data_IF_632658323292
#
_entry.id   IF_632658323292
#
_cell.length_a   1.000
_cell.length_b   1.000
_cell.length_c   1.000
_cell.angle_alpha   90.00
_cell.angle_beta   90.00
_cell.angle_gamma   90.00
#
_symmetry.space_group_name_H-M   'P 1'
#
loop_
_entity.id
_entity.type
_entity.pdbx_description
1 polymer ?
#
# COMPACT_ATOMS: atom_id res chain seq x y z
N UNK A 1 22.03 -7.92 -100.26
CA UNK A 1 22.24 -9.49 -100.03
C UNK A 1 22.80 -10.12 -98.88
N UNK A 2 21.13 -10.31 -98.08
CA UNK A 2 21.46 -11.57 -97.66
C UNK A 2 19.96 -11.64 -96.18
N UNK A 3 19.36 -12.09 -97.14
CA UNK A 3 18.27 -12.90 -95.61
C UNK A 3 18.47 -13.39 -94.83
N UNK A 4 17.69 -13.55 -93.87
CA UNK A 4 17.24 -14.51 -92.68
C UNK A 4 16.29 -14.22 -91.66
N UNK A 5 15.57 -14.81 -92.07
CA UNK A 5 14.36 -14.33 -90.90
C UNK A 5 13.70 -16.01 -90.19
N UNK A 6 12.36 -15.84 -89.64
CA UNK A 6 11.74 -16.59 -88.71
C UNK A 6 12.28 -16.72 -87.22
N UNK A 7 10.86 -17.01 -86.23
CA UNK A 7 9.69 -16.85 -86.38
C UNK A 7 8.99 -17.04 -84.58
N UNK A 8 8.32 -16.04 -84.53
CA UNK A 8 6.96 -16.59 -83.63
C UNK A 8 7.42 -17.27 -81.84
N UNK A 9 6.94 -16.02 -81.31
CA UNK A 9 5.99 -16.89 -80.13
C UNK A 9 5.19 -15.46 -79.18
N UNK A 10 4.20 -15.29 -79.11
CA UNK A 10 3.32 -14.82 -78.63
C UNK A 10 3.26 -15.15 -76.92
N UNK A 11 3.62 -14.82 -75.92
CA UNK A 11 3.30 -14.89 -74.72
C UNK A 11 2.34 -13.07 -73.58
N UNK A 12 1.46 -13.37 -73.90
CA UNK A 12 0.44 -12.03 -72.75
C UNK A 12 0.19 -12.91 -71.48
N UNK A 13 0.55 -12.92 -70.48
CA UNK A 13 -0.31 -12.76 -69.38
C UNK A 13 0.84 -11.63 -68.37
N UNK A 14 0.70 -10.58 -67.61
CA UNK A 14 -0.55 -10.46 -66.87
C UNK A 14 -0.12 -9.41 -65.66
N UNK A 15 0.11 -8.24 -65.41
CA UNK A 15 0.62 -7.24 -64.80
C UNK A 15 -0.28 -7.64 -63.08
N UNK A 16 -0.72 -8.05 -62.44
CA UNK A 16 -0.76 -8.81 -60.87
C UNK A 16 -0.59 -7.52 -60.04
N UNK A 17 -1.47 -6.36 -59.94
CA UNK A 17 -1.83 -5.38 -59.02
C UNK A 17 -2.34 -6.08 -58.01
N UNK A 18 -1.30 -6.02 -57.08
CA UNK A 18 -1.60 -6.74 -55.76
C UNK A 18 -2.38 -5.46 -54.99
N UNK A 19 -3.77 -5.22 -55.51
CA UNK A 19 -4.63 -4.60 -54.26
C UNK A 19 -4.76 -5.14 -53.05
N UNK A 20 -4.03 -5.56 -52.13
CA UNK A 20 -4.93 -5.64 -50.97
C UNK A 20 -5.54 -4.82 -50.30
N UNK A 21 -6.95 -4.55 -50.99
CA UNK A 21 -7.81 -3.86 -50.11
C UNK A 21 -8.71 -4.83 -49.46
N UNK A 22 -9.19 -5.16 -47.87
CA UNK A 22 -10.19 -4.89 -47.30
C UNK A 22 -10.82 -6.74 -47.28
N UNK A 23 -11.19 -6.23 -45.67
CA UNK A 23 -11.94 -7.61 -45.18
C UNK A 23 -11.60 -8.13 -43.80
N UNK A 24 -11.16 -7.79 -42.82
CA UNK A 24 -12.79 -7.47 -41.99
C UNK A 24 -13.65 -9.00 -41.86
N UNK A 25 -13.08 -9.02 -40.70
CA UNK A 25 -13.50 -10.83 -40.08
C UNK A 25 -14.40 -12.20 -40.70
N UNK A 26 -13.65 -12.36 -40.75
CA UNK A 26 -14.29 -14.29 -40.84
C UNK A 26 -13.32 -15.03 -41.24
N UNK A 27 -12.31 -16.05 -40.63
CA UNK A 27 -11.40 -17.05 -40.68
C UNK A 27 -11.98 -17.79 -39.61
N UNK A 28 -13.22 -17.29 -38.89
CA UNK A 28 -13.61 -18.54 -37.48
C UNK A 28 -14.77 -19.50 -38.53
N UNK A 29 -14.35 -20.78 -38.20
CA UNK A 29 -15.61 -21.54 -38.74
C UNK A 29 -16.69 -21.95 -37.81
N UNK A 30 -17.21 -20.97 -37.26
CA UNK A 30 -17.96 -20.46 -35.99
C UNK A 30 -17.21 -20.93 -34.58
N UNK A 31 -16.37 -20.72 -34.86
CA UNK A 31 -15.44 -21.21 -33.62
C UNK A 31 -15.01 -19.74 -32.61
N UNK A 32 -15.25 -19.83 -31.44
CA UNK A 32 -14.64 -18.88 -30.24
C UNK A 32 -13.91 -19.12 -30.18
N UNK A 33 -12.51 -18.34 -30.98
CA UNK A 33 -11.11 -17.72 -31.01
C UNK A 33 -10.47 -16.39 -30.28
N UNK A 34 -11.69 -15.55 -29.44
CA UNK A 34 -10.91 -14.32 -28.49
C UNK A 34 -10.49 -13.78 -29.53
N UNK A 35 -10.81 -12.22 -28.84
CA UNK A 35 -10.36 -10.86 -29.55
C UNK A 35 -8.90 -11.29 -29.61
N UNK A 36 -8.32 -10.99 -30.86
CA UNK A 36 -6.67 -11.09 -31.23
C UNK A 36 -6.10 -9.99 -31.08
N UNK A 37 -4.70 -9.68 -30.97
CA UNK A 37 -3.56 -8.79 -30.44
C UNK A 37 -3.84 -7.93 -29.02
N UNK A 38 -5.08 -8.70 -28.29
CA UNK A 38 -4.91 -8.16 -26.70
C UNK A 38 -3.18 -7.98 -26.32
N UNK A 39 -2.52 -6.32 -25.50
CA UNK A 39 -2.12 -6.09 -24.95
C UNK A 39 -1.72 -7.39 -24.11
N UNK A 40 -0.41 -8.06 -23.39
CA UNK A 40 0.06 -8.88 -22.72
C UNK A 40 0.09 -8.09 -21.33
N UNK A 41 -0.58 -9.00 -20.48
CA UNK A 41 -0.38 -8.06 -18.86
C UNK A 41 0.90 -9.34 -18.43
N UNK A 42 1.49 -8.55 -18.09
CA UNK A 42 2.28 -8.99 -16.89
C UNK A 42 2.07 -8.34 -15.51
N UNK A 43 2.34 -8.90 -14.26
CA UNK A 43 2.44 -7.83 -13.14
C UNK A 43 3.32 -6.74 -12.97
N UNK A 44 3.51 -6.00 -13.05
CA UNK A 44 4.76 -4.86 -12.98
C UNK A 44 4.64 -4.76 -11.56
N UNK A 45 5.77 -4.73 -11.14
CA UNK A 45 6.23 -4.30 -9.52
C UNK A 45 6.38 -2.98 -8.94
N UNK A 46 5.71 -1.95 -8.62
CA UNK A 46 5.78 -0.74 -8.61
C UNK A 46 7.22 -0.48 -7.80
N UNK A 47 7.71 0.86 -8.14
CA UNK A 47 8.66 1.20 -7.50
C UNK A 47 8.36 1.53 -6.37
N UNK A 48 9.20 1.26 -5.16
CA UNK A 48 9.27 0.87 -3.32
C UNK A 48 8.32 0.07 -2.95
N UNK A 49 8.29 -1.11 -3.73
CA UNK A 49 7.28 -2.36 -3.32
C UNK A 49 8.22 -3.20 -3.43
N UNK A 50 7.55 -4.41 -2.80
CA UNK A 50 8.01 -5.89 -2.92
C UNK A 50 6.69 -6.63 -3.15
N UNK A 51 6.85 -7.68 -3.81
CA UNK A 51 5.70 -8.91 -4.09
C UNK A 51 5.94 -9.96 -2.91
N UNK A 52 4.80 -10.09 -1.81
CA UNK A 52 4.62 -10.90 -1.34
C UNK A 52 4.06 -12.30 -1.87
N UNK A 53 4.07 -13.70 -1.90
CA UNK A 53 4.00 -14.93 -2.51
C UNK A 53 2.54 -14.88 -1.57
N UNK A 54 2.08 -16.06 -2.29
CA UNK A 54 0.61 -16.77 -2.39
C UNK A 54 0.82 -17.67 -1.05
N UNK A 55 0.59 -17.81 -0.51
CA UNK A 55 0.30 -19.05 1.17
C UNK A 55 -0.52 -18.97 2.49
N UNK A 56 0.06 -19.66 2.95
CA UNK A 56 -1.29 -20.01 4.22
C UNK A 56 -0.38 -19.82 5.75
N UNK A 57 -0.75 -18.91 6.41
CA UNK A 57 -0.26 -18.55 7.50
C UNK A 57 -1.54 -18.62 8.74
N UNK A 58 -0.87 -18.98 10.29
CA UNK A 58 -1.73 -18.62 11.41
C UNK A 58 -1.68 -17.12 11.38
N UNK A 59 -3.06 -16.70 11.53
CA UNK A 59 -3.28 -14.76 12.57
C UNK A 59 -3.37 -15.16 13.53
N UNK A 60 -2.92 -14.26 14.44
CA UNK A 60 -3.15 -13.90 16.17
C UNK A 60 -1.93 -13.81 16.51
N UNK A 61 -2.31 -13.54 17.46
CA UNK A 61 -1.45 -13.97 18.50
C UNK A 61 -1.31 -15.05 19.02
N UNK A 62 0.14 -15.39 19.51
CA UNK A 62 0.47 -16.70 19.90
C UNK A 62 0.30 -16.72 21.47
N UNK A 63 0.83 -15.32 21.89
CA UNK A 63 0.64 -15.01 23.54
C UNK A 63 -0.57 -15.40 24.46
N UNK A 64 -0.09 -15.73 25.91
CA UNK A 64 -1.67 -15.02 26.70
C UNK A 64 -1.93 -13.70 26.87
N UNK A 65 -2.96 -13.46 26.62
CA UNK A 65 -3.69 -12.11 26.32
C UNK A 65 -4.32 -12.01 28.32
N UNK A 66 -3.16 -11.66 29.26
CA UNK A 66 -3.50 -11.88 30.82
C UNK A 66 -4.74 -10.49 30.62
N UNK A 67 -5.44 -9.77 29.79
CA UNK A 67 -5.74 -8.41 30.44
C UNK A 67 -7.01 -8.30 29.13
N UNK A 68 -7.33 -9.32 28.69
CA UNK A 68 -8.79 -9.14 27.99
C UNK A 68 -8.48 -8.01 26.72
N UNK A 69 -7.12 -7.95 26.33
CA UNK A 69 -6.56 -7.20 25.15
C UNK A 69 -7.35 -7.34 23.59
N UNK A 70 -8.48 -8.04 23.52
CA UNK A 70 -8.83 -8.03 22.07
C UNK A 70 -8.44 -8.86 21.29
N UNK A 71 -7.53 -9.45 21.63
CA UNK A 71 -7.22 -10.51 21.15
C UNK A 71 -7.74 -11.41 19.90
N UNK A 72 -7.52 -11.60 18.87
CA UNK A 72 -8.52 -12.08 17.75
C UNK A 72 -7.79 -13.99 18.20
N UNK A 73 -8.59 -14.76 17.73
CA UNK A 73 -7.99 -16.62 18.15
C UNK A 73 -7.16 -16.42 17.39
N UNK A 74 -6.37 -17.58 16.86
CA UNK A 74 -5.66 -18.07 16.26
C UNK A 74 -6.60 -18.21 14.95
N UNK A 75 -6.10 -18.23 13.83
CA UNK A 75 -7.04 -18.83 12.60
C UNK A 75 -5.40 -19.24 11.34
N UNK A 76 -6.19 -20.00 10.37
CA UNK A 76 -5.37 -20.34 9.41
C UNK A 76 -5.81 -19.63 8.50
N UNK A 77 -5.35 -18.76 7.61
CA UNK A 77 -5.73 -17.58 6.47
C UNK A 77 -5.01 -18.00 5.13
N UNK A 78 -5.65 -18.11 4.14
CA UNK A 78 -5.22 -18.00 2.87
C UNK A 78 -4.86 -16.97 2.30
N UNK A 79 -3.68 -16.36 1.80
CA UNK A 79 -3.53 -15.28 1.03
C UNK A 79 -2.81 -15.71 -0.32
N UNK A 80 -3.67 -15.01 -1.01
CA UNK A 80 -3.06 -14.58 -2.42
C UNK A 80 -2.01 -13.60 -2.40
N UNK A 81 -1.17 -13.92 -3.37
CA UNK A 81 0.09 -13.13 -4.09
C UNK A 81 -0.13 -11.47 -4.00
N UNK A 82 0.26 -10.48 -3.97
CA UNK A 82 0.18 -8.87 -3.50
C UNK A 82 1.71 -8.17 -3.62
N UNK A 83 1.50 -6.79 -3.81
CA UNK A 83 2.47 -6.05 -3.55
C UNK A 83 2.10 -5.22 -2.45
N UNK A 84 3.38 -4.79 -1.50
CA UNK A 84 3.23 -4.23 -0.48
C UNK A 84 4.25 -3.37 -0.50
N UNK A 85 4.41 -1.75 -0.44
CA UNK A 85 5.37 -0.84 0.34
C UNK A 85 6.52 -1.62 0.97
N UNK A 86 7.67 -1.32 0.45
CA UNK A 86 9.11 -2.10 1.25
C UNK A 86 9.24 -1.26 2.69
N UNK A 87 8.92 0.42 2.48
CA UNK A 87 8.69 1.05 3.90
C UNK A 87 7.25 1.71 3.81
N UNK A 88 7.07 2.53 5.49
CA UNK A 88 6.20 3.27 5.59
C UNK A 88 6.19 4.44 4.13
N UNK A 89 5.09 5.10 4.15
CA UNK A 89 5.25 6.12 3.52
C UNK A 89 6.11 7.34 4.21
N UNK A 90 7.10 7.79 3.17
CA UNK A 90 7.66 8.80 3.54
C UNK A 90 7.28 10.12 3.30
N UNK A 91 7.44 11.17 4.32
CA UNK A 91 7.10 12.70 4.15
C UNK A 91 7.45 13.18 3.20
N UNK A 92 8.24 12.81 2.09
CA UNK A 92 9.05 12.90 0.81
C UNK A 92 7.88 12.84 0.00
N UNK A 93 7.62 11.45 -0.13
CA UNK A 93 6.42 10.48 -0.82
C UNK A 93 5.19 11.07 -0.82
N UNK A 94 4.66 11.24 0.36
CA UNK A 94 3.40 12.15 0.94
C UNK A 94 3.56 13.55 -0.17
N UNK A 95 4.40 14.42 0.36
CA UNK A 95 4.74 15.51 -0.36
C UNK A 95 4.74 15.88 -1.56
N UNK A 96 5.17 14.44 -2.70
CA UNK A 96 4.60 14.72 -3.69
C UNK A 96 2.95 14.65 -4.05
N UNK A 97 2.48 13.78 -3.18
CA UNK A 97 0.94 14.28 -3.42
C UNK A 97 -0.13 15.36 -3.17
N UNK A 98 0.59 15.59 -1.98
CA UNK A 98 -0.06 16.79 -1.70
C UNK A 98 0.48 18.08 -1.97
N UNK A 99 1.93 18.23 -3.30
CA UNK A 99 2.08 19.28 -3.56
C UNK A 99 1.20 18.87 -5.10
N UNK A 100 1.00 18.05 -6.00
CA UNK A 100 0.24 17.73 -7.06
C UNK A 100 -1.74 17.42 -6.40
N UNK A 101 -2.36 17.74 -5.50
CA UNK A 101 -3.24 17.94 -4.76
C UNK A 101 -3.39 19.78 -4.48
N UNK A 102 -2.60 20.32 -4.21
CA UNK A 102 -2.17 21.22 -4.12
C UNK A 102 -2.68 22.77 -5.44
N UNK A 103 -1.16 22.42 -6.05
CA UNK A 103 -0.74 22.79 -6.94
C UNK A 103 -2.07 22.45 -7.91
N UNK A 104 -2.51 21.48 -8.04
CA UNK A 104 -3.33 20.85 -9.16
C UNK A 104 -4.84 21.24 -8.67
N UNK A 105 -5.29 22.96 -8.37
CA UNK A 105 -7.26 22.53 -8.35
C UNK A 105 -7.05 23.44 -9.34
N UNK A 106 -7.05 23.27 -10.72
CA UNK A 106 -7.08 23.27 -11.69
C UNK A 106 -7.23 21.84 -12.57
N UNK A 107 -6.55 20.94 -12.02
CA UNK A 107 -6.21 19.90 -13.00
C UNK A 107 -6.81 18.68 -12.33
N UNK A 108 -7.12 17.62 -13.41
CA UNK A 108 -8.37 16.81 -13.67
C UNK A 108 -7.69 15.52 -12.31
N UNK A 109 -7.01 16.04 -11.76
CA UNK A 109 -5.99 14.75 -11.03
C UNK A 109 -6.99 14.88 -9.42
N UNK A 110 -6.55 16.04 -9.24
CA UNK A 110 -7.07 16.84 -8.08
C UNK A 110 -8.31 16.79 -7.69
N UNK A 111 -9.54 17.28 -8.86
CA UNK A 111 -10.87 16.97 -8.79
C UNK A 111 -11.39 15.73 -8.56
N UNK A 112 -10.56 14.56 -9.51
CA UNK A 112 -10.78 13.05 -9.04
C UNK A 112 -11.09 12.50 -7.62
N UNK A 113 -9.59 13.15 -6.94
CA UNK A 113 -9.69 13.00 -5.70
C UNK A 113 -10.51 13.56 -4.76
N UNK A 114 -10.78 14.81 -5.23
CA UNK A 114 -11.73 15.42 -4.11
C UNK A 114 -13.51 14.92 -4.03
N UNK A 115 -13.08 14.67 -5.84
CA UNK A 115 -14.53 13.39 -5.28
C UNK A 115 -14.83 12.16 -4.72
N UNK A 116 -13.72 11.37 -4.84
CA UNK A 116 -13.53 10.36 -3.95
C UNK A 116 -13.75 10.42 -2.62
N UNK A 117 -12.81 11.74 -2.07
CA UNK A 117 -13.11 12.22 -0.88
C UNK A 117 -14.43 12.54 0.04
N UNK A 118 -15.45 13.34 -1.00
CA UNK A 118 -16.30 13.53 -0.62
C UNK A 118 -17.61 12.23 -0.52
N UNK A 119 -17.01 11.33 -1.55
CA UNK A 119 -17.76 9.53 -1.67
C UNK A 119 -17.53 8.71 -0.19
N UNK A 120 -16.15 8.82 0.35
CA UNK A 120 -15.74 8.31 1.46
C UNK A 120 -15.40 8.67 2.52
N UNK A 121 -15.09 10.09 2.93
CA UNK A 121 -15.79 11.00 4.04
C UNK A 121 -17.20 10.79 4.49
N UNK A 122 -17.72 11.03 4.00
CA UNK A 122 -19.42 10.98 4.35
C UNK A 122 -19.92 11.87 4.87
N UNK A 123 -19.37 13.05 5.19
CA UNK A 123 -19.48 14.47 5.19
C UNK A 123 -19.45 15.29 4.50
N UNK A 124 -20.09 16.26 4.00
CA UNK A 124 -19.90 17.22 2.50
C UNK A 124 -18.75 18.60 3.02
N UNK A 125 -17.68 18.28 2.33
CA UNK A 125 -17.45 19.29 2.24
C UNK A 125 -17.37 20.43 1.34
N UNK A 126 -17.47 21.58 2.12
CA UNK A 126 -17.99 22.65 1.56
C UNK A 126 -17.22 23.56 0.86
N UNK A 127 -15.86 23.92 1.20
CA UNK A 127 -14.85 24.18 0.39
C UNK A 127 -13.58 23.57 0.07
N UNK A 128 -12.26 23.99 -0.50
CA UNK A 128 -11.21 23.51 -0.86
C UNK A 128 -10.02 23.83 0.42
N UNK A 129 -10.84 25.11 1.38
CA UNK A 129 -9.70 24.57 2.62
C UNK A 129 -9.94 23.44 3.53
N UNK A 130 -11.10 23.66 3.59
CA UNK A 130 -11.77 21.88 4.48
C UNK A 130 -11.04 21.13 4.17
N UNK A 131 -11.31 20.57 2.61
CA UNK A 131 -10.23 19.35 1.74
C UNK A 131 -8.97 19.54 2.27
N UNK A 132 -8.12 20.28 2.02
CA UNK A 132 -6.70 20.69 2.13
C UNK A 132 -6.58 20.72 3.65
N UNK A 133 -7.29 20.49 4.74
CA UNK A 133 -7.37 20.33 6.01
C UNK A 133 -7.38 19.01 6.44
N UNK A 134 -8.54 18.39 5.88
CA UNK A 134 -8.09 16.76 5.69
C UNK A 134 -7.14 15.70 5.18
N UNK A 135 -6.31 16.90 4.38
CA UNK A 135 -5.14 15.45 3.48
C UNK A 135 -4.47 16.42 3.97
N UNK A 136 -4.01 17.40 4.28
CA UNK A 136 -2.25 18.32 4.37
C UNK A 136 -2.29 17.04 6.00
N UNK A 137 -0.85 16.95 6.03
CA UNK A 137 -0.55 16.58 7.63
C UNK A 137 -1.04 17.56 8.73
N UNK A 138 -1.41 17.11 9.66
CA UNK A 138 -1.83 17.65 10.88
C UNK A 138 -0.30 17.79 11.73
N UNK A 139 0.51 18.72 11.73
CA UNK A 139 1.50 18.89 12.58
C UNK A 139 1.58 19.72 14.21
N UNK A 140 0.37 19.69 14.24
CA UNK A 140 -0.57 19.96 16.31
C UNK A 140 0.09 18.52 16.54
N UNK A 141 0.22 17.60 15.73
CA UNK A 141 -0.22 16.19 16.74
C UNK A 141 1.19 16.29 17.88
N UNK A 142 2.11 16.54 16.82
CA UNK A 142 3.16 16.66 18.17
C UNK A 142 3.58 16.81 19.42
N UNK A 143 2.59 17.88 19.40
CA UNK A 143 1.88 18.93 20.93
C UNK A 143 0.93 18.19 21.33
N UNK A 144 -0.34 17.97 20.58
CA UNK A 144 -1.70 17.38 21.17
C UNK A 144 -1.47 16.32 21.89
N UNK A 145 -0.36 15.13 21.30
CA UNK A 145 -0.56 13.44 21.88
C UNK A 145 0.14 13.21 22.67
N UNK A 146 0.77 14.69 23.44
CA UNK A 146 1.93 15.24 24.86
C UNK A 146 1.22 15.85 25.74
N UNK A 147 0.41 16.74 25.36
CA UNK A 147 -0.09 18.05 25.89
C UNK A 147 0.90 18.75 25.82
N UNK A 148 0.77 19.93 26.61
CA UNK A 148 1.68 21.24 27.14
C UNK A 148 2.96 20.54 28.11
N UNK A 149 3.16 19.32 28.11
CA UNK A 149 4.10 18.56 29.20
C UNK A 149 5.31 18.68 28.13
N UNK A 150 5.96 18.46 26.86
CA UNK A 150 6.79 18.28 26.19
C UNK A 150 7.45 19.40 25.06
N UNK A 151 8.96 19.54 25.25
CA UNK A 151 8.96 20.63 24.40
C UNK A 151 9.11 20.35 22.90
N UNK A 152 8.20 20.18 22.26
CA UNK A 152 8.24 19.64 20.57
C UNK A 152 7.94 20.62 20.02
N UNK A 153 8.38 21.80 20.01
CA UNK A 153 8.15 23.03 19.25
C UNK A 153 8.79 22.56 17.74
N UNK A 154 9.69 21.78 18.42
CA UNK A 154 11.00 21.76 16.57
C UNK A 154 10.13 21.04 15.40
N UNK A 155 9.44 19.87 16.37
CA UNK A 155 8.74 18.97 15.43
C UNK A 155 7.70 19.44 14.96
N UNK A 156 7.00 20.38 15.78
CA UNK A 156 5.71 20.78 15.43
C UNK A 156 5.80 21.77 13.91
N UNK A 157 7.25 22.73 14.15
CA UNK A 157 7.77 23.76 13.09
C UNK A 157 7.97 22.71 12.38
N UNK A 158 8.76 21.63 11.96
CA UNK A 158 9.85 21.34 10.85
C UNK A 158 9.15 19.85 10.58
N UNK A 159 8.80 19.15 10.91
CA UNK A 159 8.71 17.93 10.92
C UNK A 159 8.44 17.04 9.52
N UNK A 160 7.52 17.82 8.72
CA UNK A 160 6.80 17.36 7.73
C UNK A 160 7.37 18.50 6.74
N UNK A 161 8.14 19.68 6.90
CA UNK A 161 8.47 20.31 5.26
C UNK A 161 10.05 20.67 5.30
N UNK A 162 10.54 20.03 6.32
CA UNK A 162 12.42 20.24 6.46
C UNK A 162 12.74 19.57 5.95
N UNK A 163 13.84 19.57 4.69
CA UNK A 163 14.17 18.41 4.36
C UNK A 163 14.96 17.48 5.29
N UNK A 164 15.36 18.06 6.18
CA UNK A 164 16.16 16.86 7.52
C UNK A 164 15.10 15.59 7.65
N UNK A 165 13.91 15.58 7.34
CA UNK A 165 12.76 14.54 7.77
C UNK A 165 12.13 13.98 6.26
N UNK A 166 12.90 14.32 5.14
CA UNK A 166 12.22 14.09 3.86
C UNK A 166 12.47 12.17 4.02
N UNK A 167 13.05 11.76 4.46
CA UNK A 167 13.35 9.92 5.05
C UNK A 167 12.05 9.47 6.38
N UNK A 168 11.68 10.72 6.46
CA UNK A 168 10.96 10.04 7.74
C UNK A 168 9.74 9.47 7.39
N UNK A 169 8.65 8.94 8.17
CA UNK A 169 7.60 7.99 8.10
C UNK A 169 6.46 9.52 8.20
N UNK A 170 5.14 9.67 7.17
CA UNK A 170 4.15 10.99 7.60
C UNK A 170 3.37 10.72 8.32
N UNK A 171 3.08 11.19 9.60
CA UNK A 171 2.45 10.95 10.78
C UNK A 171 1.69 12.46 10.53
N UNK A 172 0.40 12.33 11.65
CA UNK A 172 -0.55 13.35 10.99
C UNK A 172 -1.53 13.51 10.36
N UNK A 173 -1.62 12.26 9.92
CA UNK A 173 -2.60 11.47 8.60
C UNK A 173 -3.70 10.86 9.41
N UNK A 174 -5.04 11.33 9.05
CA UNK A 174 -5.86 9.87 9.35
C UNK A 174 -6.24 9.09 8.36
N UNK A 175 -6.93 7.93 8.39
CA UNK A 175 -7.17 6.76 7.76
C UNK A 175 -7.71 7.60 6.27
N UNK A 176 -8.93 9.19 6.42
CA UNK A 176 -9.32 9.29 4.67
C UNK A 176 -7.96 9.48 4.28
N UNK A 177 -7.01 10.27 4.76
CA UNK A 177 -5.91 11.19 3.97
C UNK A 177 -4.97 9.70 3.10
N UNK A 178 -4.76 9.17 3.96
CA UNK A 178 -4.26 7.68 3.22
C UNK A 178 -5.05 6.71 2.17
N UNK A 179 -6.41 7.19 2.61
CA UNK A 179 -6.91 6.18 1.52
C UNK A 179 -6.70 7.62 0.55
N UNK A 180 -7.01 9.04 -0.03
CA UNK A 180 -6.88 9.81 -0.86
C UNK A 180 -5.43 9.54 -1.51
N UNK A 181 -4.16 9.36 -1.02
CA UNK A 181 -3.15 9.12 -0.88
C UNK A 181 -2.78 8.03 -2.16
N UNK A 182 -3.52 6.80 -1.26
CA UNK A 182 -4.12 5.37 -2.08
C UNK A 182 -4.45 5.33 -3.58
N UNK A 183 -5.65 6.59 -3.61
CA UNK A 183 -6.48 6.57 -4.77
C UNK A 183 -5.40 7.35 -6.02
N UNK A 184 -5.05 8.67 -5.16
CA UNK A 184 -4.10 9.68 -5.94
C UNK A 184 -3.17 8.71 -6.74
N UNK A 185 -2.48 8.20 -5.66
CA UNK A 185 -1.19 7.02 -6.66
C UNK A 185 -1.39 6.00 -7.82
N UNK A 186 -2.74 5.81 -7.74
CA UNK A 186 -3.31 4.78 -8.23
C UNK A 186 -3.43 5.56 -9.52
N UNK A 187 -4.02 6.88 -9.56
CA UNK A 187 -4.77 7.58 -10.82
C UNK A 187 -3.01 7.91 -11.35
N UNK A 188 -2.41 8.60 -10.71
CA UNK A 188 -0.64 8.80 -11.43
C UNK A 188 -0.27 7.64 -11.63
N UNK A 189 -0.31 6.79 -11.43
CA UNK A 189 0.78 5.84 -11.84
C UNK A 189 0.04 5.16 -13.23
N UNK A 190 -1.39 5.22 -13.29
CA UNK A 190 -2.41 4.55 -14.39
C UNK A 190 -2.37 5.41 -15.32
N UNK A 191 -1.96 6.59 -15.02
CA UNK A 191 -1.72 7.86 -16.44
C UNK A 191 -0.69 7.73 -16.81
N UNK A 192 0.75 7.59 -16.35
CA UNK A 192 1.43 7.09 -16.94
C UNK A 192 1.46 5.75 -17.94
N UNK A 193 1.09 4.81 -17.45
CA UNK A 193 0.72 3.85 -18.33
C UNK A 193 -0.08 3.61 -19.21
N UNK A 194 -1.07 4.29 -19.36
CA UNK A 194 -1.93 4.74 -20.28
C UNK A 194 -1.24 5.82 -21.48
N UNK A 195 -0.30 6.33 -21.04
CA UNK A 195 0.69 7.07 -21.63
C UNK A 195 1.79 6.41 -22.20
N UNK A 196 1.57 4.71 -22.06
CA UNK A 196 2.50 3.96 -22.71
C UNK A 196 1.54 2.47 -23.33
N UNK A 197 0.39 3.43 -23.66
CA UNK A 197 -0.89 1.96 -24.11
C UNK A 197 -0.82 0.56 -23.52
N UNK A 198 -0.56 0.42 -22.19
CA UNK A 198 -0.18 -0.31 -21.10
C UNK A 198 -1.81 -0.42 -20.44
N UNK A 199 -1.96 -1.45 -20.07
CA UNK A 199 -3.30 -2.24 -19.31
C UNK A 199 -3.12 -1.23 -18.20
N UNK A 200 -4.28 -1.06 -17.34
CA UNK A 200 -4.44 -0.19 -15.61
C UNK A 200 -3.92 -1.12 -14.75
N UNK A 201 -3.22 -1.24 -13.75
CA UNK A 201 -3.04 -1.82 -12.37
C UNK A 201 -4.34 -1.61 -11.29
N UNK A 202 -4.86 -2.80 -10.76
CA UNK A 202 -5.48 -2.46 -9.42
C UNK A 202 -5.54 -0.99 -9.03
N UNK A 203 -6.25 -0.63 -8.23
CA UNK A 203 -5.85 0.51 -7.13
C UNK A 203 -4.84 0.03 -5.95
N UNK A 204 -4.25 1.26 -5.85
CA UNK A 204 -3.08 0.77 -4.88
C UNK A 204 -4.17 1.26 -3.59
N UNK A 205 -4.18 0.77 -2.09
CA UNK A 205 -4.83 0.65 -1.39
C UNK A 205 -4.11 0.58 0.11
N UNK A 206 -5.01 0.76 1.39
CA UNK A 206 -4.79 0.33 2.70
C UNK A 206 -4.26 -1.59 2.54
N UNK A 207 -3.20 -2.24 2.86
CA UNK A 207 -3.06 -3.51 2.93
C UNK A 207 -4.29 -3.88 4.09
N UNK A 208 -4.98 -4.98 3.88
CA UNK A 208 -5.80 -5.63 4.94
C UNK A 208 -5.25 -6.18 6.38
N UNK A 209 -5.90 -6.17 6.99
CA UNK A 209 -5.29 -6.45 8.25
C UNK A 209 -4.27 -7.53 8.13
N UNK A 210 -4.69 -8.72 7.64
CA UNK A 210 -4.77 -10.01 7.21
C UNK A 210 -3.01 -9.88 6.35
N UNK A 211 -3.09 -9.05 5.41
CA UNK A 211 -2.16 -9.02 4.30
C UNK A 211 -0.68 -8.56 5.26
N UNK A 212 -0.84 -7.22 6.07
CA UNK A 212 -0.27 -6.91 6.64
C UNK A 212 0.11 -7.37 7.86
N UNK A 213 -0.36 -8.60 8.40
CA UNK A 213 0.25 -9.58 9.85
C UNK A 213 1.07 -10.66 9.06
N UNK A 214 0.72 -11.11 7.50
CA UNK A 214 1.32 -11.74 6.57
C UNK A 214 2.52 -11.39 6.16
N UNK A 215 2.69 -10.08 5.97
CA UNK A 215 4.11 -9.56 5.29
C UNK A 215 4.94 -9.24 6.81
N UNK A 216 4.49 -8.80 7.68
CA UNK A 216 4.88 -8.55 8.67
C UNK A 216 5.83 -9.72 9.33
N UNK A 217 5.15 -11.06 9.18
CA UNK A 217 5.94 -12.35 9.93
C UNK A 217 6.98 -12.41 9.05
N UNK A 218 7.19 -12.06 7.80
CA UNK A 218 8.85 -12.23 7.01
C UNK A 218 8.37 -13.81 6.55
N UNK A 219 7.53 -14.73 6.56
CA UNK A 219 7.67 -16.03 5.88
C UNK A 219 7.67 -16.94 7.43
N UNK A 220 7.85 -16.07 8.68
CA UNK A 220 7.26 -17.39 9.61
C UNK A 220 6.78 -18.04 10.23
N UNK A 221 6.22 -18.68 10.58
CA UNK A 221 5.01 -19.18 11.34
C UNK A 221 5.74 -19.00 13.43
N UNK A 222 4.39 -18.47 14.45
CA UNK A 222 4.42 -18.71 15.11
C UNK A 222 5.35 -17.51 15.72
N UNK A 223 5.91 -16.68 15.24
CA UNK A 223 6.87 -15.58 15.81
C UNK A 223 5.75 -14.67 16.53
N UNK A 224 6.49 -13.97 17.49
CA UNK A 224 5.92 -12.76 18.15
C UNK A 224 6.80 -11.56 17.39
N UNK A 225 8.13 -11.89 16.90
CA UNK A 225 8.40 -10.46 16.15
C UNK A 225 8.50 -10.97 15.04
N UNK A 226 8.93 -9.45 13.76
CA UNK A 226 9.22 -9.95 12.20
C UNK A 226 10.70 -10.57 12.17
N UNK A 227 11.62 -10.78 13.68
CA UNK A 227 12.96 -11.47 12.88
C UNK A 227 12.77 -12.53 13.97
N UNK A 228 13.81 -13.17 13.99
CA UNK A 228 14.56 -14.80 14.61
C UNK A 228 14.65 -14.10 15.90
N UNK A 229 13.77 -15.08 16.78
CA UNK A 229 13.74 -15.11 18.42
C UNK A 229 12.32 -14.36 19.05
N UNK A 230 12.79 -14.55 20.43
CA UNK A 230 11.59 -13.47 21.04
C UNK A 230 12.07 -12.56 21.74
N UNK A 231 13.63 -11.92 21.52
CA UNK A 231 13.54 -10.33 22.33
C UNK A 231 13.47 -9.55 21.01
N UNK A 232 13.23 -8.15 21.67
CA UNK A 232 13.68 -7.24 20.72
C UNK A 232 14.92 -6.45 20.91
N UNK A 233 15.96 -7.19 21.79
CA UNK A 233 17.31 -6.68 21.60
C UNK A 233 18.00 -7.93 21.01
N UNK A 234 19.42 -7.76 20.36
CA UNK A 234 20.49 -8.55 19.61
C UNK A 234 21.11 -9.08 21.19
N UNK A 235 22.49 -9.73 20.51
CA UNK A 235 22.99 -10.70 21.38
C UNK A 235 23.72 -9.26 22.29
N UNK A 236 24.30 -8.56 21.71
CA UNK A 236 25.03 -7.30 21.80
C UNK A 236 24.07 -6.64 23.10
N UNK A 237 22.58 -6.07 22.77
CA UNK A 237 21.65 -5.74 23.81
C UNK A 237 21.34 -4.60 23.14
N UNK A 238 21.61 -4.49 21.56
CA UNK A 238 20.76 -3.19 20.51
C UNK A 238 19.41 -3.52 20.12
N UNK A 239 18.65 -2.73 20.50
CA UNK A 239 17.55 -2.71 20.15
C UNK A 239 17.48 -3.22 18.45
N UNK A 240 15.78 -3.84 18.18
CA UNK A 240 16.01 -4.21 17.09
C UNK A 240 15.20 -3.61 15.73
N UNK A 241 14.14 -2.68 16.86
CA UNK A 241 12.96 -1.67 16.34
C UNK A 241 13.25 -0.73 16.96
N UNK A 242 12.33 0.39 16.28
CA UNK A 242 11.99 1.93 16.95
C UNK A 242 11.12 1.78 18.22
N UNK A 243 10.98 1.52 19.07
CA UNK A 243 9.77 1.67 20.35
C UNK A 243 10.37 2.58 21.36
N UNK A 244 9.53 2.24 22.83
CA UNK A 244 9.45 2.75 23.98
C UNK A 244 10.43 1.61 24.72
N UNK A 245 11.88 1.14 24.72
CA UNK A 245 12.63 0.18 25.53
C UNK A 245 12.20 0.41 27.13
N UNK A 246 12.58 1.96 27.66
CA UNK A 246 11.83 1.99 29.08
C UNK A 246 11.13 3.02 29.31
N UNK A 247 11.06 3.18 30.33
CA UNK A 247 10.07 4.36 31.00
C UNK A 247 11.17 5.61 31.33
N UNK A 248 10.98 6.35 30.73
CA UNK A 248 12.04 7.38 30.42
C UNK A 248 13.00 7.29 29.78
N UNK A 249 12.90 6.62 28.98
CA UNK A 249 14.50 6.52 28.05
C UNK A 249 13.48 5.75 26.83
N UNK A 250 13.68 6.92 25.72
CA UNK A 250 13.19 6.89 24.85
C UNK A 250 14.39 6.55 22.95
N UNK A 251 15.23 7.53 23.66
CA UNK A 251 16.28 7.06 23.13
C UNK A 251 17.23 5.99 22.49
N UNK A 252 16.79 4.82 23.65
CA UNK A 252 17.63 3.56 24.21
C UNK A 252 18.26 2.82 22.74
N UNK A 253 17.13 3.02 21.53
CA UNK A 253 17.32 2.50 20.34
C UNK A 253 17.92 3.04 19.02
N UNK A 254 18.52 4.68 19.69
CA UNK A 254 18.73 5.34 18.45
C UNK A 254 17.92 7.15 18.47
N UNK A 255 16.94 6.72 18.42
CA UNK A 255 15.49 7.63 17.93
C UNK A 255 14.95 8.11 19.24
N UNK A 256 15.02 9.47 19.52
CA UNK A 256 13.61 9.74 20.63
C UNK A 256 12.58 9.59 19.66
N UNK A 257 11.99 10.10 18.63
CA UNK A 257 10.39 9.63 18.12
C UNK A 257 10.73 9.24 16.69
N UNK A 258 10.20 9.26 15.68
CA UNK A 258 9.92 8.31 14.34
C UNK A 258 11.74 8.60 14.01
N UNK A 259 12.34 7.52 13.34
CA UNK A 259 13.73 6.74 12.30
C UNK A 259 13.01 7.28 10.78
N UNK A 260 14.67 7.14 10.15
CA UNK A 260 14.34 7.12 8.74
C UNK A 260 13.95 6.23 8.00
N UNK A 261 12.53 6.09 7.17
CA UNK A 261 11.62 4.67 7.11
C UNK A 261 12.89 3.28 6.42
N UNK A 262 14.11 3.93 6.41
CA UNK A 262 14.92 2.95 5.90
C UNK A 262 15.71 2.16 7.08
N UNK A 263 15.56 2.33 8.42
CA UNK A 263 16.56 2.13 9.70
C UNK A 263 16.36 0.51 10.11
N UNK A 264 17.15 0.14 10.54
CA UNK A 264 16.70 -1.08 11.16
C UNK A 264 17.27 -2.20 9.97
N UNK A 265 17.06 -3.60 10.41
CA UNK A 265 17.23 -4.34 9.29
C UNK A 265 15.54 -4.94 8.78
N UNK A 266 15.14 -5.13 7.72
CA UNK A 266 14.01 -5.49 6.75
C UNK A 266 13.76 -6.79 7.47
N UNK A 267 12.50 -7.19 7.48
CA UNK A 267 12.63 -8.70 7.41
C UNK A 267 12.87 -9.34 6.38
N UNK A 268 12.40 -11.16 6.74
CA UNK A 268 13.02 -11.91 5.42
C UNK A 268 12.17 -11.74 3.85
N UNK A 269 10.78 -10.75 3.82
CA UNK A 269 10.34 -10.41 2.63
C UNK A 269 10.96 -9.20 2.47
N UNK A 270 11.95 -8.28 2.76
CA UNK A 270 12.68 -6.92 2.49
C UNK A 270 11.72 -5.95 3.19
N UNK A 271 10.85 -6.19 3.98
CA UNK A 271 9.72 -5.19 4.56
C UNK A 271 9.91 -4.39 5.50
N UNK A 272 11.14 -3.11 5.84
CA UNK A 272 11.62 -2.14 7.12
C UNK A 272 10.23 -2.02 7.91
N UNK A 273 10.44 -1.39 9.26
CA UNK A 273 9.49 -0.87 10.04
C UNK A 273 8.77 -1.47 10.33
N UNK A 274 8.04 -2.92 9.63
CA UNK A 274 6.55 -3.90 9.95
C UNK A 274 6.37 -3.94 11.62
N UNK A 275 6.92 -3.22 12.25
CA UNK A 275 6.67 -2.95 14.15
C UNK A 275 7.55 -1.92 14.66
N UNK A 276 7.20 -0.97 15.29
CA UNK A 276 7.72 0.06 15.85
C UNK A 276 7.71 1.32 14.40
N UNK A 277 8.71 2.05 14.90
CA UNK A 277 8.43 3.76 14.17
C UNK A 277 7.35 4.47 13.83
N UNK A 278 5.97 3.98 13.66
CA UNK A 278 5.04 4.52 13.24
C UNK A 278 3.96 3.35 13.18
N UNK A 279 2.94 3.69 13.74
CA UNK A 279 1.90 2.23 13.61
C UNK A 279 1.13 2.98 12.11
N UNK A 280 0.64 1.12 11.76
CA UNK A 280 0.06 1.63 10.60
C UNK A 280 -1.67 1.41 10.06
N UNK A 281 -1.90 2.52 9.52
CA UNK A 281 -3.75 1.91 8.70
C UNK A 281 -3.29 0.71 8.13
N UNK A 282 -4.75 0.42 8.47
CA UNK A 282 -4.94 -1.02 7.19
C UNK A 282 -6.42 -0.23 7.30
N UNK A 283 -7.20 -1.37 6.17
CA UNK A 283 -8.22 -1.09 4.95
C UNK A 283 -9.44 -1.66 5.88
N UNK A 284 -9.04 -2.39 6.91
CA UNK A 284 -10.21 -3.15 7.62
C UNK A 284 -10.89 -1.93 8.99
N UNK A 285 -11.78 -2.52 8.93
CA UNK A 285 -12.91 -1.80 10.35
C UNK A 285 -12.36 -2.76 11.44
N UNK A 286 -12.00 -2.09 12.52
CA UNK A 286 -11.87 -2.43 14.09
C UNK A 286 -13.11 -3.89 14.78
N UNK A 287 -13.13 -4.94 14.70
CA UNK A 287 -14.18 -5.55 15.70
C UNK A 287 -13.09 -6.41 16.65
N UNK A 288 -13.60 -6.06 17.68
CA UNK A 288 -13.31 -6.95 19.30
C UNK A 288 -13.22 -8.31 19.20
N UNK A 289 -14.31 -8.83 18.41
CA UNK A 289 -13.34 -10.09 18.62
C UNK A 289 -12.74 -10.91 17.10
N UNK A 290 -12.14 -9.74 16.60
CA UNK A 290 -11.24 -9.74 15.13
C UNK A 290 -12.09 -10.23 14.39
N UNK A 291 -11.56 -10.29 13.06
CA UNK A 291 -12.35 -10.42 11.39
C UNK A 291 -12.49 -11.94 11.48
N UNK A 292 -12.39 -12.86 12.52
CA UNK A 292 -12.55 -14.49 12.55
C UNK A 292 -14.10 -14.84 13.00
N UNK A 293 -14.53 -14.47 13.03
CA UNK A 293 -15.79 -14.51 13.66
C UNK A 293 -16.94 -13.83 12.06
N UNK A 294 -16.17 -12.63 10.93
CA UNK A 294 -17.18 -12.52 9.71
C UNK A 294 -16.36 -12.19 8.78
N UNK A 295 -15.59 -12.76 8.71
CA UNK A 295 -14.42 -13.33 6.96
C UNK A 295 -14.30 -14.43 6.70
N UNK A 296 -14.05 -14.72 5.70
CA UNK A 296 -13.36 -15.67 4.84
C UNK A 296 -12.16 -15.91 5.12
N UNK A 297 -11.78 -17.46 5.10
CA UNK A 297 -10.27 -17.86 5.50
C UNK A 297 -9.45 -17.28 3.70
N UNK A 298 -10.03 -17.01 2.89
CA UNK A 298 -9.27 -16.46 2.14
C UNK A 298 -9.53 -14.96 1.90
N UNK A 299 -8.40 -14.67 1.68
CA UNK A 299 -8.07 -13.19 1.82
C UNK A 299 -8.67 -12.04 2.06
N UNK A 300 -8.81 -12.21 4.09
CA UNK A 300 -9.51 -11.80 4.62
C UNK A 300 -9.93 -10.43 5.07
N UNK A 301 -10.83 -9.80 4.83
CA UNK A 301 -11.06 -8.23 5.12
C UNK A 301 -12.65 -7.98 5.89
N UNK A 302 -12.73 -7.43 6.83
CA UNK A 302 -13.38 -6.96 7.70
C UNK A 302 -14.13 -5.54 7.28
N UNK A 303 -15.37 -5.03 6.62
CA UNK A 303 -16.25 -3.96 6.39
C UNK A 303 -17.46 -4.23 7.19
N UNK A 304 -17.50 -3.28 8.08
CA UNK A 304 -18.89 -3.50 9.11
C UNK A 304 -20.09 -3.09 8.01
N UNK A 305 -21.05 -4.14 7.91
CA UNK A 305 -22.08 -3.71 7.15
C UNK A 305 -23.12 -2.45 7.71
N UNK A 306 -22.98 -2.43 8.66
CA UNK A 306 -24.09 -1.59 9.49
C UNK A 306 -23.15 -0.26 9.15
N UNK A 307 -21.85 0.32 8.47
CA UNK A 307 -21.22 1.66 8.32
C UNK A 307 -21.50 2.68 9.69
N UNK A 308 -21.70 1.80 10.78
CA UNK A 308 -21.37 2.85 12.36
C UNK A 308 -20.34 3.18 12.80
N UNK A 309 -19.03 1.96 12.65
CA UNK A 309 -17.83 0.98 13.14
C UNK A 309 -16.62 2.68 12.49
N UNK A 310 -16.65 3.80 13.26
CA UNK A 310 -15.28 4.03 12.71
C UNK A 310 -14.65 4.06 13.34
N UNK A 311 -13.97 2.75 14.06
CA UNK A 311 -12.50 2.11 14.61
C UNK A 311 -12.14 1.93 13.36
N UNK A 312 -11.06 2.27 12.95
CA UNK A 312 -10.09 1.57 11.80
C UNK A 312 -8.71 1.09 12.66
N UNK A 313 -8.48 -0.52 11.98
CA UNK A 313 -7.24 -1.40 12.00
C UNK A 313 -5.99 -0.54 12.07
N UNK A 314 -5.36 -0.33 13.78
CA UNK A 314 -3.88 0.11 13.23
C UNK A 314 -3.01 -1.04 13.70
N UNK A 315 -1.97 -1.63 13.30
CA UNK A 315 -0.86 -2.71 13.27
C UNK A 315 0.30 -1.89 14.01
N UNK A 316 1.65 -2.96 14.58
CA UNK A 316 3.15 -2.51 14.24
C UNK A 316 3.35 -2.02 15.71
N UNK A 317 2.77 -1.00 16.22
CA UNK A 317 2.78 -0.01 17.04
C UNK A 317 3.63 0.80 16.61
N UNK A 318 4.12 2.00 17.76
CA UNK A 318 4.80 3.00 17.52
C UNK A 318 6.39 3.39 18.03
N UNK A 319 6.77 4.04 18.11
CA UNK A 319 8.20 4.62 18.61
C UNK A 319 7.57 4.87 20.06
N UNK A 320 6.87 5.43 20.42
CA UNK A 320 6.19 5.78 21.77
C UNK A 320 5.49 4.72 22.24
N UNK A 321 5.35 3.52 21.92
CA UNK A 321 4.82 1.91 22.50
C UNK A 321 6.10 1.34 23.00
N UNK A 322 5.11 0.54 24.31
CA UNK A 322 6.15 -0.54 24.85
C UNK A 322 6.26 -2.12 23.88
N UNK A 323 6.86 -3.18 23.90
CA UNK A 323 7.55 -4.31 23.44
C UNK A 323 5.84 -5.20 23.14
N UNK A 324 5.11 -4.96 23.70
CA UNK A 324 3.99 -5.61 23.57
C UNK A 324 2.97 -5.41 22.26
N UNK A 325 2.92 -3.80 21.85
CA UNK A 325 2.50 -3.88 21.02
C UNK A 325 3.21 -3.86 19.62
N UNK A 326 4.58 -4.18 19.54
CA UNK A 326 5.43 -4.61 18.37
C UNK A 326 5.68 -6.11 18.24
N UNK A 327 4.15 -6.77 18.83
CA UNK A 327 4.09 -8.11 18.29
C UNK A 327 3.33 -7.98 17.55
N UNK A 328 3.96 -8.87 16.28
CA UNK A 328 2.91 -8.98 14.83
C UNK A 328 1.47 -9.43 14.97
N UNK A 329 1.42 -10.33 15.75
CA UNK A 329 0.09 -10.48 16.36
C UNK A 329 -0.88 -9.52 16.91
N UNK A 330 -0.44 -8.67 17.59
CA UNK A 330 -1.21 -7.50 18.42
C UNK A 330 -1.66 -6.79 17.31
N UNK A 331 -3.07 -6.31 17.76
CA UNK A 331 -3.92 -5.29 17.12
C UNK A 331 -4.23 -4.09 17.99
N UNK A 332 -4.49 -3.00 17.60
CA UNK A 332 -4.93 -1.93 17.84
C UNK A 332 -5.88 -1.56 17.26
N UNK A 333 -6.27 -0.16 17.44
CA UNK A 333 -7.56 0.55 16.70
C UNK A 333 -7.68 2.30 16.94
N UNK A 334 -7.48 2.76 16.20
CA UNK A 334 -7.69 4.16 16.08
C UNK A 334 -9.02 4.51 15.35
N UNK A 335 -9.88 6.02 15.37
CA UNK A 335 -10.88 6.43 14.68
C UNK A 335 -10.27 7.22 13.50
N UNK A 336 -11.18 6.75 12.20
CA UNK A 336 -10.85 6.69 11.03
C UNK A 336 -10.56 9.08 10.87
N UNK A 337 -11.01 9.17 11.64
CA UNK A 337 -10.90 10.95 11.21
C UNK A 337 -10.07 11.15 12.78
N UNK A 338 -9.41 10.50 12.87
CA UNK A 338 -8.33 11.26 14.16
C UNK A 338 -6.24 11.37 13.33
N UNK A 339 -5.80 11.84 13.65
CA UNK A 339 -4.51 12.01 13.55
C UNK A 339 -3.60 11.38 14.82
N UNK A 340 -2.66 11.05 14.26
CA UNK A 340 -1.43 11.06 15.65
C UNK A 340 -0.14 11.13 14.75
N UNK A 341 0.95 11.74 16.04
CA UNK A 341 2.10 11.56 16.03
C UNK A 341 3.13 9.95 15.52
N UNK A 342 2.33 8.99 15.70
CA UNK A 342 2.78 7.40 15.61
C UNK A 342 2.46 6.68 15.14
N UNK A 343 1.12 7.19 14.30
CA UNK A 343 0.30 6.57 13.40
C UNK A 343 0.66 6.91 11.70
N UNK A 344 1.10 6.45 11.03
CA UNK A 344 1.25 6.22 9.57
C UNK A 344 0.72 5.40 8.73
N UNK A 345 1.29 5.19 7.46
CA UNK A 345 0.52 4.22 6.45
C UNK A 345 1.91 3.68 5.46
N UNK A 346 1.77 2.33 4.92
CA UNK A 346 1.97 1.80 3.75
C UNK A 346 1.06 1.52 2.94
N UNK A 347 1.23 1.75 1.46
CA UNK A 347 0.39 0.76 0.57
C UNK A 347 0.25 -0.48 0.11
N UNK A 348 -0.58 -1.12 -0.45
CA UNK A 348 -0.36 -2.58 -0.99
C UNK A 348 -1.04 -2.90 -2.27
N UNK A 349 -1.05 -3.39 -3.45
CA UNK A 349 -1.82 -3.64 -4.62
C UNK A 349 -1.54 -4.73 -4.97
N UNK A 350 -3.06 -5.34 -5.29
CA UNK A 350 -3.49 -6.66 -5.93
C UNK A 350 -2.28 -7.40 -6.98
N UNK A 351 -1.93 -8.00 -6.82
CA UNK A 351 -1.58 -9.24 -7.89
C UNK A 351 -3.33 -9.58 -8.81
N UNK A 352 -2.74 -9.67 -10.28
CA UNK A 352 -3.76 -9.54 -11.14
C UNK A 352 -3.59 -10.88 -12.11
N UNK A 353 -3.71 -12.45 -11.71
CA UNK A 353 -3.38 -13.27 -12.99
C UNK A 353 -1.91 -12.77 -14.04
N UNK A 354 -1.71 -13.68 -14.77
CA UNK A 354 -1.17 -13.03 -16.09
C UNK A 354 -1.52 -13.69 -17.41
N UNK A 355 -0.82 -13.01 -18.16
CA UNK A 355 -1.39 -13.92 -19.72
C UNK A 355 -0.57 -14.62 -20.28
N UNK A 356 -0.89 -15.86 -20.12
CA UNK A 356 -0.24 -16.97 -20.63
C UNK A 356 -0.60 -18.18 -19.63
N UNK A 357 0.00 -19.08 -20.05
CA UNK A 357 -0.01 -20.76 -18.87
C UNK A 357 1.23 -20.70 -17.89
N UNK A 358 0.98 -20.85 -17.02
CA UNK A 358 2.65 -21.31 -16.15
C UNK A 358 2.89 -22.52 -17.12
N UNK A 359 4.05 -22.36 -17.54
CA UNK A 359 4.83 -23.04 -18.27
C UNK A 359 6.16 -23.89 -17.13
#
# INVERSE_FOLDING_TARGET
>A
MRMGGKSILVAAVGAFLLTACGGGATGARGELTGVKNRPKWDNPLPYGMVTIPAGTFHMGNNEQDVNYSQNARIRQITMSSFHIDDTEISNNEYRQFVDEVVAGSENAFADSVFQFMERYYGKKINNQEEYLKLVYPDTQVWNRDFGNFVYNEPLVENYYWHPAFDDYPVVGVNWYAAQAFCYWRTLFYNAYRASRELPPVPRFRLPTEAEWEYAARGGYEHKIYPWLGPYTRNSKGCPLANFKPGRGDYIADGFEYTAPVKSYFPNDYGLYHMVGNVAEWCEDDFEETGPIAYAHDINPVYRDPRKQNRRRVVRGGGWNDVAYFLSVGTRDYEYADTTKSHIGFRCALSVIGRSGAMR
#
